data_IF_755094339323
#
_entry.id   IF_755094339323
#
_cell.length_a   1.000
_cell.length_b   1.000
_cell.length_c   1.000
_cell.angle_alpha   90.00
_cell.angle_beta   90.00
_cell.angle_gamma   90.00
#
_symmetry.space_group_name_H-M   'P 1'
#
loop_
_entity.id
_entity.type
_entity.pdbx_description
1 polymer ?
#
# COMPACT_ATOMS: atom_id res chain seq x y z
N UNK A 1 -14.58 22.23 65.50
CA UNK A 1 -14.77 20.95 65.48
C UNK A 1 -15.23 20.21 63.66
N UNK A 2 -14.85 20.42 62.66
CA UNK A 2 -15.19 19.51 61.53
C UNK A 2 -16.40 20.10 60.73
N UNK A 3 -16.04 19.84 59.82
CA UNK A 3 -14.88 19.59 58.65
C UNK A 3 -15.17 20.68 56.88
N UNK A 4 -13.64 21.05 57.07
CA UNK A 4 -13.44 20.75 55.27
C UNK A 4 -14.66 21.22 54.07
N UNK A 5 -14.38 22.44 53.18
CA UNK A 5 -14.78 22.74 51.72
C UNK A 5 -13.29 22.75 50.90
N UNK A 6 -13.37 21.34 50.48
CA UNK A 6 -12.61 21.66 48.91
C UNK A 6 -12.91 22.18 48.01
N UNK A 7 -12.08 23.26 47.47
CA UNK A 7 -12.24 23.66 46.22
C UNK A 7 -11.73 22.50 44.95
N UNK A 8 -12.39 22.53 43.83
CA UNK A 8 -12.18 21.63 42.93
C UNK A 8 -11.57 22.53 42.05
N UNK A 9 -10.46 21.91 41.53
CA UNK A 9 -9.28 22.06 41.07
C UNK A 9 -9.44 21.73 39.60
N UNK A 10 -10.05 22.45 38.66
CA UNK A 10 -10.37 21.68 37.30
C UNK A 10 -9.01 21.16 36.36
N UNK A 11 -9.17 19.73 36.73
CA UNK A 11 -8.42 19.10 35.62
C UNK A 11 -8.41 19.36 33.93
N UNK A 12 -7.60 20.29 33.61
CA UNK A 12 -7.20 20.59 32.57
C UNK A 12 -6.64 19.08 31.57
N UNK A 13 -7.74 18.41 30.90
CA UNK A 13 -7.45 17.33 29.52
C UNK A 13 -6.42 18.27 28.84
N UNK A 14 -5.16 17.69 28.85
CA UNK A 14 -4.76 18.20 27.71
C UNK A 14 -5.07 17.66 26.40
N UNK A 15 -5.00 18.73 25.85
CA UNK A 15 -5.35 18.77 23.92
C UNK A 15 -4.11 17.90 23.87
N UNK A 16 -4.02 16.81 23.38
CA UNK A 16 -2.72 16.08 22.38
C UNK A 16 -2.69 16.66 21.27
N UNK A 17 -2.46 17.69 20.73
CA UNK A 17 -1.63 18.32 19.74
C UNK A 17 -1.55 17.25 18.46
N UNK A 18 -1.93 16.65 17.72
CA UNK A 18 -1.71 16.01 16.93
C UNK A 18 -0.70 16.62 15.83
N UNK A 19 0.67 15.94 15.73
CA UNK A 19 1.84 17.12 15.24
C UNK A 19 0.81 17.10 13.41
N UNK A 20 1.22 18.36 13.15
CA UNK A 20 0.73 18.76 11.74
C UNK A 20 1.09 17.84 10.74
N UNK A 21 0.02 17.55 9.98
CA UNK A 21 0.21 16.76 8.63
C UNK A 21 1.58 16.71 7.87
N UNK A 22 2.63 16.60 7.36
CA UNK A 22 3.61 16.20 6.46
C UNK A 22 3.15 16.97 5.00
N UNK A 23 3.58 17.63 4.78
CA UNK A 23 3.52 18.38 3.36
C UNK A 23 4.39 17.59 2.54
N UNK A 24 3.39 17.15 1.37
CA UNK A 24 3.84 16.54 0.51
C UNK A 24 3.69 17.02 -0.70
N UNK A 25 4.57 17.07 -1.78
CA UNK A 25 4.36 17.06 -3.20
C UNK A 25 4.23 15.35 -3.73
N UNK A 26 3.52 15.39 -5.08
CA UNK A 26 2.98 14.28 -5.43
C UNK A 26 3.83 14.46 -6.73
N UNK A 27 4.50 13.39 -7.21
CA UNK A 27 5.24 13.72 -8.52
C UNK A 27 4.68 12.61 -9.53
N UNK A 28 3.69 12.57 -10.43
CA UNK A 28 3.57 11.92 -11.75
C UNK A 28 4.33 11.39 -12.80
N UNK A 29 5.38 10.89 -13.17
CA UNK A 29 5.75 10.67 -14.38
C UNK A 29 4.98 10.27 -15.73
N UNK A 30 4.50 10.45 -16.79
CA UNK A 30 3.75 9.55 -18.16
C UNK A 30 4.70 9.38 -18.83
N UNK A 31 4.41 8.41 -19.79
CA UNK A 31 5.72 8.21 -20.91
C UNK A 31 4.64 8.89 -22.31
N UNK A 32 5.93 9.73 -22.50
CA UNK A 32 5.61 10.45 -23.83
C UNK A 32 5.20 9.48 -25.33
N UNK A 33 4.44 9.67 -26.17
CA UNK A 33 3.98 8.82 -27.14
C UNK A 33 5.43 8.10 -27.85
N UNK A 34 6.05 8.69 -27.80
CA UNK A 34 7.81 8.52 -28.34
C UNK A 34 8.52 7.30 -27.45
N UNK A 35 8.02 7.70 -26.15
CA UNK A 35 8.48 6.55 -25.61
C UNK A 35 8.14 5.25 -25.09
N UNK A 36 6.76 5.21 -25.28
CA UNK A 36 5.23 4.43 -25.35
C UNK A 36 5.83 3.23 -26.16
N UNK A 37 7.00 2.81 -26.38
CA UNK A 37 7.48 1.47 -27.54
C UNK A 37 6.83 -0.08 -27.13
N UNK A 38 5.68 -0.15 -26.95
CA UNK A 38 5.20 -1.29 -26.78
C UNK A 38 4.43 -1.10 -25.52
N UNK A 39 4.14 -0.43 -25.06
CA UNK A 39 3.56 0.05 -23.84
C UNK A 39 2.04 1.03 -24.28
N UNK A 40 0.91 0.42 -24.28
CA UNK A 40 -0.39 1.46 -24.13
C UNK A 40 -0.36 1.80 -23.10
N UNK A 41 -0.22 2.87 -22.47
CA UNK A 41 -0.77 3.52 -21.01
C UNK A 41 -2.20 3.72 -21.23
N UNK A 42 -2.65 2.43 -20.20
CA UNK A 42 -4.63 2.56 -20.66
C UNK A 42 -5.14 3.53 -19.71
N UNK A 43 -4.82 4.47 -19.38
CA UNK A 43 -5.10 5.61 -18.52
C UNK A 43 -4.36 6.75 -18.99
N UNK A 44 -5.65 7.81 -18.85
CA UNK A 44 -5.17 9.07 -18.91
C UNK A 44 -4.50 9.63 -18.03
N UNK A 45 -3.42 10.31 -17.89
CA UNK A 45 -2.16 10.64 -16.98
C UNK A 45 -2.53 11.60 -15.89
N UNK A 46 -3.90 12.81 -16.17
CA UNK A 46 -4.44 12.95 -15.13
C UNK A 46 -5.37 11.72 -13.90
N UNK A 47 -6.02 10.83 -14.86
CA UNK A 47 -5.88 9.86 -13.64
C UNK A 47 -5.65 8.83 -12.71
N UNK A 48 -3.83 9.02 -13.57
CA UNK A 48 -3.03 8.52 -12.98
C UNK A 48 -3.06 9.13 -11.55
N UNK A 49 -2.31 10.47 -11.90
CA UNK A 49 -1.90 11.64 -10.75
C UNK A 49 -3.64 11.99 -9.78
N UNK A 50 -4.71 11.69 -10.30
CA UNK A 50 -5.20 11.40 -9.01
C UNK A 50 -5.46 10.70 -8.27
N UNK A 51 -4.94 9.03 -8.74
CA UNK A 51 -4.76 8.03 -8.42
C UNK A 51 -3.54 8.09 -7.11
N UNK A 52 -2.49 8.40 -7.26
CA UNK A 52 -1.19 9.54 -6.87
C UNK A 52 -1.37 10.12 -5.51
N UNK A 53 -2.27 10.94 -6.16
CA UNK A 53 -3.15 12.14 -4.68
C UNK A 53 -3.37 11.07 -3.77
N UNK A 54 -4.85 10.28 -4.41
CA UNK A 54 -5.61 9.83 -3.66
C UNK A 54 -4.80 8.55 -2.13
N UNK A 55 -3.70 8.15 -3.13
CA UNK A 55 -2.46 7.22 -2.32
C UNK A 55 -2.04 8.33 -1.18
N UNK A 56 -1.49 8.99 -1.61
CA UNK A 56 -1.11 10.07 -0.86
C UNK A 56 -1.83 10.33 0.78
N UNK A 57 -3.08 11.01 0.46
CA UNK A 57 -4.51 10.96 0.91
C UNK A 57 -4.15 9.92 2.35
N UNK A 58 -4.36 9.19 1.70
CA UNK A 58 -4.88 7.57 2.75
C UNK A 58 -3.93 7.45 3.55
N UNK A 59 -2.71 8.02 3.73
CA UNK A 59 -1.89 8.04 4.91
C UNK A 59 -1.90 9.50 5.69
N UNK A 60 -2.63 10.25 5.50
CA UNK A 60 -2.70 11.64 5.86
C UNK A 60 -1.57 12.59 5.62
N UNK A 61 -1.00 12.97 4.43
CA UNK A 61 -0.16 13.70 3.81
C UNK A 61 -1.01 14.80 3.21
N UNK A 62 -0.16 15.95 3.77
CA UNK A 62 -0.74 17.05 3.09
C UNK A 62 -0.24 17.36 1.74
N UNK A 63 -1.30 17.16 0.87
CA UNK A 63 -0.83 17.41 -1.09
C UNK A 63 -0.63 18.85 -1.05
N UNK A 64 0.08 19.41 -0.83
CA UNK A 64 0.63 21.07 -1.47
C UNK A 64 1.01 21.03 -2.99
N UNK A 65 1.57 19.88 -3.59
CA UNK A 65 1.77 20.18 -4.69
C UNK A 65 1.65 18.80 -5.66
N UNK A 66 1.08 19.13 -6.94
CA UNK A 66 0.80 18.04 -7.66
C UNK A 66 1.47 18.31 -9.24
N UNK A 67 2.54 17.58 -9.61
CA UNK A 67 3.17 17.77 -11.19
C UNK A 67 2.67 16.28 -11.86
N UNK A 68 2.26 16.69 -12.73
CA UNK A 68 2.08 15.86 -14.06
C UNK A 68 3.80 15.90 -14.88
N UNK A 69 4.44 14.75 -15.03
CA UNK A 69 5.85 15.03 -15.80
C UNK A 69 5.88 13.98 -16.76
N UNK A 70 5.97 15.40 -18.23
CA UNK A 70 6.22 13.76 -18.93
C UNK A 70 7.40 13.76 -19.65
N UNK A 71 7.71 12.31 -19.54
CA UNK A 71 8.97 11.78 -19.81
C UNK A 71 9.08 10.54 -21.52
N UNK A 72 10.21 11.37 -21.96
CA UNK A 72 10.67 10.85 -23.28
C UNK A 72 11.45 9.92 -22.85
N UNK A 73 12.21 9.80 -22.06
CA UNK A 73 12.94 8.26 -20.97
C UNK A 73 13.40 8.36 -19.97
N UNK A 74 13.45 7.29 -19.09
CA UNK A 74 13.81 6.66 -17.88
C UNK A 74 15.26 7.32 -17.72
N UNK A 75 15.87 8.40 -16.62
CA UNK A 75 17.16 8.28 -16.46
C UNK A 75 17.52 7.23 -15.32
N UNK A 76 18.72 6.46 -15.76
CA UNK A 76 19.18 5.54 -14.73
C UNK A 76 19.71 6.24 -13.19
N UNK A 77 19.81 7.77 -13.17
CA UNK A 77 20.33 8.10 -12.53
C UNK A 77 19.36 8.82 -11.61
N UNK A 78 18.09 9.19 -11.71
CA UNK A 78 17.38 9.96 -10.85
C UNK A 78 16.12 9.69 -11.63
N UNK A 79 15.62 8.64 -12.32
CA UNK A 79 14.68 8.68 -13.55
C UNK A 79 13.89 9.83 -14.26
N UNK A 80 13.96 10.83 -13.70
CA UNK A 80 13.91 12.44 -14.48
C UNK A 80 15.26 13.06 -14.97
N UNK A 81 15.18 13.70 -15.82
CA UNK A 81 16.28 14.65 -16.39
C UNK A 81 16.54 16.00 -15.45
N UNK A 82 17.87 16.23 -15.35
CA UNK A 82 18.56 17.35 -14.82
C UNK A 82 17.50 18.49 -14.30
N UNK A 83 17.00 18.83 -15.18
CA UNK A 83 16.39 19.98 -15.80
C UNK A 83 14.80 20.22 -14.78
N UNK A 84 14.19 18.81 -14.66
CA UNK A 84 13.08 18.15 -14.21
C UNK A 84 13.46 18.63 -12.71
N UNK A 85 14.88 18.02 -12.31
CA UNK A 85 14.88 17.73 -10.84
C UNK A 85 15.38 19.14 -10.56
N UNK A 86 15.71 19.93 -10.66
CA UNK A 86 16.13 21.17 -10.59
C UNK A 86 14.72 22.18 -10.14
N UNK A 87 14.11 21.89 -10.93
CA UNK A 87 12.68 22.82 -10.94
C UNK A 87 12.20 22.20 -9.84
N UNK A 88 11.97 20.83 -9.74
CA UNK A 88 11.18 20.50 -8.52
C UNK A 88 11.76 20.93 -7.11
N UNK A 89 13.12 21.33 -6.80
CA UNK A 89 14.00 21.10 -6.26
C UNK A 89 13.71 22.90 -5.38
N UNK A 90 13.67 23.16 -6.26
CA UNK A 90 13.01 25.16 -5.87
C UNK A 90 11.50 25.20 -5.35
N UNK A 91 10.57 23.76 -5.76
CA UNK A 91 9.11 23.71 -5.46
C UNK A 91 9.19 23.19 -4.17
N UNK A 92 10.11 22.43 -3.74
CA UNK A 92 10.28 21.73 -3.11
C UNK A 92 10.84 22.53 -1.26
N UNK A 93 11.47 23.34 -2.16
CA UNK A 93 11.83 24.61 -0.80
C UNK A 93 11.28 25.68 -1.05
N UNK A 94 10.76 26.16 -1.86
CA UNK A 94 10.12 27.05 -1.15
C UNK A 94 8.34 26.53 -1.16
N UNK A 95 8.44 25.52 -1.35
CA UNK A 95 6.07 25.24 -0.30
C UNK A 95 7.02 24.53 0.46
N UNK A 96 8.06 24.41 1.54
CA UNK A 96 8.14 23.83 2.32
C UNK A 96 8.06 22.56 2.74
N UNK A 97 8.70 20.98 1.66
CA UNK A 97 8.31 20.24 1.08
C UNK A 97 8.73 19.33 2.35
N UNK A 98 8.14 18.69 2.94
CA UNK A 98 8.96 17.66 3.63
C UNK A 98 8.93 16.37 3.27
N UNK A 99 8.33 15.62 2.66
CA UNK A 99 8.47 14.35 1.41
C UNK A 99 7.90 14.61 -0.09
N UNK A 100 8.59 14.03 -0.47
CA UNK A 100 8.48 14.14 -2.11
C UNK A 100 7.61 12.38 -2.38
N UNK A 101 6.72 12.81 -2.78
CA UNK A 101 5.56 11.10 -2.83
C UNK A 101 6.04 11.29 -5.17
N UNK A 102 6.95 10.14 -4.96
CA UNK A 102 7.26 9.81 -6.53
C UNK A 102 6.36 8.70 -7.11
N UNK A 103 5.43 8.61 -7.97
CA UNK A 103 4.25 7.50 -8.36
C UNK A 103 5.03 7.18 -9.44
N UNK A 104 6.40 6.38 -8.92
CA UNK A 104 6.97 5.21 -9.67
C UNK A 104 7.42 3.99 -8.63
N UNK A 105 8.16 3.30 -9.42
CA UNK A 105 9.18 2.24 -8.72
C UNK A 105 10.35 2.88 -9.06
N UNK A 106 11.28 3.55 -7.58
CA UNK A 106 12.59 3.33 -8.01
C UNK A 106 13.34 3.12 -7.84
N UNK A 107 14.75 2.64 -8.43
CA UNK A 107 15.99 2.23 -8.00
C UNK A 107 16.58 3.18 -6.56
N UNK A 108 16.86 1.60 -5.76
CA UNK A 108 17.65 2.17 -4.50
C UNK A 108 18.79 3.61 -4.97
N UNK A 109 19.40 3.57 -6.01
CA UNK A 109 20.13 4.94 -6.47
C UNK A 109 19.68 5.62 -6.99
N UNK A 110 18.62 5.80 -7.93
CA UNK A 110 17.35 7.00 -8.17
C UNK A 110 16.95 7.33 -6.92
N UNK A 111 16.33 7.25 -5.88
CA UNK A 111 15.57 7.14 -4.94
C UNK A 111 16.43 8.44 -3.79
N UNK A 112 17.79 8.04 -3.58
CA UNK A 112 18.88 7.92 -2.65
C UNK A 112 19.40 9.78 -3.91
N UNK A 113 19.69 9.70 -5.18
CA UNK A 113 20.33 10.68 -5.69
C UNK A 113 19.14 11.90 -5.81
N UNK A 114 17.69 11.57 -5.70
CA UNK A 114 16.81 12.61 -5.56
C UNK A 114 16.54 13.07 -4.47
N UNK A 115 16.68 12.17 -3.30
CA UNK A 115 16.64 12.68 -1.94
C UNK A 115 17.83 13.65 -1.21
N UNK A 116 18.73 13.56 -1.99
CA UNK A 116 20.36 14.53 -1.84
C UNK A 116 19.78 15.25 -2.82
N UNK A 117 19.78 15.88 -3.72
CA UNK A 117 19.40 16.66 -4.69
C UNK A 117 17.97 17.55 -4.38
N UNK A 118 16.72 17.27 -3.52
CA UNK A 118 16.14 17.80 -3.07
C UNK A 118 15.81 18.08 -1.71
N UNK A 119 17.41 17.43 -0.97
CA UNK A 119 17.09 17.76 0.63
C UNK A 119 16.25 17.81 1.32
N UNK A 120 15.03 16.40 0.61
CA UNK A 120 13.64 15.88 1.29
C UNK A 120 13.54 14.44 1.04
N UNK A 121 13.23 13.71 1.80
CA UNK A 121 12.47 12.68 2.20
C UNK A 121 11.71 11.88 0.58
N UNK A 122 12.15 10.84 -0.22
CA UNK A 122 11.67 10.84 -1.43
C UNK A 122 11.17 9.25 -0.97
N UNK A 123 9.64 8.93 -1.22
CA UNK A 123 9.05 7.61 -1.10
C UNK A 123 8.53 7.30 -2.80
N UNK A 124 8.78 5.95 -3.12
CA UNK A 124 8.19 5.92 -4.24
C UNK A 124 6.92 4.91 -4.03
N UNK A 125 6.45 4.42 -5.60
CA UNK A 125 4.86 4.40 -5.35
C UNK A 125 4.55 2.84 -3.87
N UNK A 126 5.77 2.06 -4.53
CA UNK A 126 5.95 0.66 -3.38
C UNK A 126 5.75 0.83 -2.16
N UNK A 127 6.95 1.77 -1.36
CA UNK A 127 6.83 2.23 -0.31
C UNK A 127 5.60 2.72 0.33
N UNK A 128 4.97 4.02 -0.49
CA UNK A 128 3.98 4.31 0.03
C UNK A 128 2.47 3.42 0.19
N UNK A 129 2.14 2.25 -0.23
CA UNK A 129 1.53 1.54 -0.80
C UNK A 129 1.86 0.70 0.65
N UNK A 130 2.89 -0.35 0.82
CA UNK A 130 3.16 -0.47 2.44
C UNK A 130 3.09 0.33 3.08
N UNK A 131 3.04 1.59 3.14
CA UNK A 131 2.53 2.38 4.42
C UNK A 131 1.43 2.17 4.52
N UNK A 132 0.23 2.64 3.64
CA UNK A 132 -0.78 2.49 3.97
C UNK A 132 -1.17 1.12 4.48
N UNK A 133 -0.96 -0.18 3.79
CA UNK A 133 -0.77 -1.03 4.07
C UNK A 133 -0.82 -1.76 6.00
N UNK A 134 0.39 -0.76 6.50
CA UNK A 134 1.12 -1.01 7.67
C UNK A 134 -0.35 -0.41 8.37
N UNK A 135 -0.55 0.39 7.73
CA UNK A 135 -1.82 1.32 8.89
C UNK A 135 -3.10 0.76 8.90
N UNK A 136 -3.71 -0.26 7.53
CA UNK A 136 -4.86 -0.97 7.53
C UNK A 136 -4.53 -2.20 8.11
N UNK A 137 -3.89 -2.81 8.30
CA UNK A 137 -2.94 -4.69 9.00
C UNK A 137 -3.61 -4.30 10.35
N UNK A 138 -4.76 -5.16 10.46
CA UNK A 138 -5.78 -5.13 11.81
C UNK A 138 -4.94 -6.76 12.50
N UNK A 139 -5.68 -7.94 11.37
CA UNK A 139 -5.23 -9.42 11.68
C UNK A 139 -3.46 -9.07 11.63
N UNK A 140 -2.99 -10.14 12.92
CA UNK A 140 -1.89 -10.80 13.14
C UNK A 140 -0.66 -11.16 11.56
N UNK A 141 -1.65 -11.55 10.91
CA UNK A 141 -1.39 -12.07 9.52
C UNK A 141 -0.78 -10.85 8.61
N UNK A 142 -2.24 -10.42 8.02
CA UNK A 142 -1.94 -9.09 7.54
C UNK A 142 -0.50 -8.27 8.18
N UNK A 143 -0.62 -8.13 9.12
CA UNK A 143 0.70 -7.63 9.99
C UNK A 143 1.83 -7.96 9.60
N UNK A 144 1.49 -9.26 9.73
CA UNK A 144 3.01 -10.56 9.42
C UNK A 144 3.61 -10.18 8.02
N UNK A 145 2.42 -10.05 7.21
CA UNK A 145 2.74 -10.12 5.94
C UNK A 145 3.32 -8.34 4.99
N UNK A 146 2.70 -7.65 5.83
CA UNK A 146 3.04 -6.59 5.36
C UNK A 146 4.26 -6.13 6.10
N UNK A 147 4.90 -6.49 7.19
CA UNK A 147 6.11 -6.46 7.53
C UNK A 147 7.30 -7.00 6.68
N UNK A 148 7.12 -8.59 6.50
CA UNK A 148 7.50 -9.35 5.50
C UNK A 148 8.06 -8.42 3.94
N UNK A 149 7.06 -7.46 3.55
CA UNK A 149 7.05 -6.73 2.54
C UNK A 149 8.14 -5.55 2.46
N UNK A 150 7.89 -5.02 3.57
CA UNK A 150 8.14 -3.93 3.97
C UNK A 150 9.88 -4.43 4.46
N UNK A 151 10.20 -5.35 5.09
CA UNK A 151 11.64 -5.88 5.22
C UNK A 151 12.23 -5.98 4.25
N UNK A 152 11.77 -6.85 2.98
CA UNK A 152 12.47 -7.12 1.41
C UNK A 152 12.52 -5.89 1.01
N UNK A 153 11.42 -4.79 0.89
CA UNK A 153 11.80 -3.65 0.38
C UNK A 153 12.79 -3.02 -0.01
N UNK A 154 13.31 -2.77 2.36
CA UNK A 154 14.46 -2.03 2.64
C UNK A 154 15.82 -2.57 2.53
N UNK A 155 15.76 -4.35 2.49
CA UNK A 155 16.68 -5.27 2.38
C UNK A 155 17.24 -4.80 0.78
N UNK A 156 16.61 -4.65 -0.27
CA UNK A 156 17.30 -3.81 -1.27
C UNK A 156 17.75 -2.96 -1.42
N UNK A 157 17.21 -1.81 -0.32
CA UNK A 157 17.68 -0.62 -0.48
C UNK A 157 18.74 -0.27 0.68
N UNK A 158 19.27 -1.10 1.18
CA UNK A 158 20.08 -1.07 2.66
C UNK A 158 21.53 -0.63 1.86
N UNK A 159 21.94 -0.87 0.49
CA UNK A 159 23.19 -0.54 0.09
C UNK A 159 23.54 1.06 -0.33
N UNK A 160 24.26 1.55 0.55
CA UNK A 160 24.81 3.10 0.68
C UNK A 160 24.61 4.32 1.02
N UNK A 161 23.29 4.47 1.82
CA UNK A 161 22.47 5.59 1.99
C UNK A 161 22.65 6.13 3.48
N UNK A 162 23.81 6.10 3.78
CA UNK A 162 24.09 6.23 5.37
C UNK A 162 25.61 7.08 5.57
N UNK A 163 25.83 8.37 3.95
CA UNK A 163 26.88 8.76 3.86
C UNK A 163 27.04 10.30 4.80
N UNK A 164 25.63 10.41 5.96
CA UNK A 164 25.36 11.93 5.89
C UNK A 164 25.51 11.89 7.79
N UNK A 165 26.06 10.77 8.48
CA UNK A 165 26.33 10.63 10.23
C UNK A 165 27.61 10.39 10.00
N UNK A 166 28.38 10.29 9.41
CA UNK A 166 29.79 10.66 9.98
C UNK A 166 30.64 11.65 9.72
N UNK A 167 29.74 12.76 9.39
CA UNK A 167 30.29 14.16 9.60
C UNK A 167 30.34 14.90 10.09
N UNK A 168 29.35 14.35 10.92
CA UNK A 168 28.83 15.58 12.31
C UNK A 168 30.01 14.93 13.71
N UNK A 169 30.49 13.75 13.70
CA UNK A 169 30.96 13.07 14.73
C UNK A 169 32.28 12.90 14.04
N UNK A 170 33.26 13.94 14.64
CA UNK A 170 34.19 13.78 14.40
C UNK A 170 34.95 13.14 14.79
N UNK A 171 36.18 12.50 14.36
CA UNK A 171 36.52 10.61 14.07
C UNK A 171 36.76 10.22 15.82
N UNK A 172 36.23 9.26 15.72
CA UNK A 172 36.40 8.24 17.22
C UNK A 172 35.98 6.61 16.68
N UNK A 173 36.79 5.89 16.76
CA UNK A 173 36.31 4.28 16.96
C UNK A 173 35.80 3.59 16.18
N UNK A 174 36.84 2.89 15.15
CA UNK A 174 36.41 1.60 14.96
C UNK A 174 35.88 1.13 16.16
N UNK A 175 34.89 0.78 15.91
CA UNK A 175 33.53 -0.40 17.06
C UNK A 175 32.55 -1.11 16.19
N UNK A 176 33.16 -1.65 15.32
CA UNK A 176 32.44 -3.18 14.58
C UNK A 176 33.92 -3.88 15.08
N UNK A 177 33.99 -5.64 15.43
CA UNK A 177 35.11 -6.37 15.47
C UNK A 177 35.91 -6.23 13.78
N UNK A 178 37.27 -6.65 13.77
CA UNK A 178 38.13 -6.55 12.14
C UNK A 178 36.99 -7.86 11.50
N UNK A 179 36.33 -7.23 10.52
CA UNK A 179 35.62 -7.79 9.58
C UNK A 179 34.34 -7.50 9.16
N UNK A 180 33.81 -7.14 10.28
CA UNK A 180 32.14 -6.57 9.87
C UNK A 180 31.47 -5.82 9.41
N UNK A 181 31.21 -4.80 8.22
CA UNK A 181 30.93 -3.61 8.29
C UNK A 181 29.58 -3.64 8.27
N UNK A 182 29.31 -2.21 9.28
CA UNK A 182 27.76 -1.79 9.80
C UNK A 182 26.70 -2.65 8.87
N UNK A 183 26.83 -2.42 7.38
CA UNK A 183 25.45 -2.56 6.26
C UNK A 183 25.60 -3.86 6.32
N UNK A 184 26.60 -5.01 6.64
CA UNK A 184 26.27 -6.34 6.32
C UNK A 184 25.63 -6.87 7.83
N UNK A 185 25.69 -6.18 8.78
CA UNK A 185 25.04 -6.67 10.45
C UNK A 185 23.34 -6.17 10.23
N UNK A 186 23.40 -4.63 9.11
CA UNK A 186 22.50 -4.34 9.61
C UNK A 186 21.33 -5.55 8.59
N UNK A 187 22.32 -6.02 7.26
CA UNK A 187 21.34 -6.38 6.34
C UNK A 187 21.34 -8.34 7.11
N UNK A 188 22.09 -8.56 7.46
CA UNK A 188 21.79 -9.79 8.36
C UNK A 188 20.78 -9.62 9.50
N UNK A 189 20.86 -8.66 9.92
CA UNK A 189 19.60 -8.66 11.11
C UNK A 189 18.24 -8.49 10.24
N UNK A 190 18.12 -8.27 9.30
CA UNK A 190 16.46 -7.62 8.18
C UNK A 190 17.08 -9.17 8.18
N UNK A 191 17.60 -10.16 7.63
CA UNK A 191 17.80 -11.34 7.27
C UNK A 191 17.22 -12.10 7.95
N UNK A 192 17.72 -12.17 9.63
CA UNK A 192 17.12 -13.09 10.47
C UNK A 192 15.80 -12.42 10.97
N UNK A 193 15.28 -11.47 10.41
CA UNK A 193 14.24 -11.15 10.79
C UNK A 193 12.82 -11.33 9.89
N UNK A 194 13.25 -11.63 8.44
CA UNK A 194 12.99 -11.86 7.13
C UNK A 194 11.92 -13.51 7.74
N UNK A 195 13.37 -14.30 7.89
CA UNK A 195 13.07 -16.24 7.83
C UNK A 195 12.44 -16.02 9.16
N UNK A 196 11.93 -15.03 10.35
CA UNK A 196 11.25 -15.63 11.39
C UNK A 196 9.85 -15.59 11.15
N UNK A 197 9.58 -14.61 10.34
CA UNK A 197 8.47 -13.50 9.96
C UNK A 197 7.66 -14.85 9.00
N UNK A 198 9.05 -15.54 8.15
CA UNK A 198 8.41 -16.55 7.49
C UNK A 198 7.55 -17.61 8.30
N UNK A 199 8.23 -17.71 9.14
CA UNK A 199 8.33 -19.18 9.71
C UNK A 199 6.88 -18.55 10.61
N UNK A 200 6.54 -18.05 10.88
CA UNK A 200 5.55 -17.42 11.75
C UNK A 200 4.19 -17.54 10.63
N UNK A 201 4.35 -16.51 10.00
CA UNK A 201 3.68 -16.96 8.35
C UNK A 201 3.24 -18.15 8.35
N UNK A 202 4.29 -19.25 8.34
CA UNK A 202 3.94 -20.56 7.64
C UNK A 202 3.05 -21.32 8.94
N UNK A 203 3.45 -20.83 10.24
CA UNK A 203 1.93 -21.45 11.24
C UNK A 203 0.77 -21.06 10.99
N UNK A 204 0.53 -19.53 11.48
CA UNK A 204 -0.58 -18.97 10.55
C UNK A 204 -1.53 -19.65 9.13
N UNK A 205 -0.65 -20.32 8.51
CA UNK A 205 -0.78 -20.68 7.03
C UNK A 205 -2.19 -22.38 7.77
N UNK A 206 -0.77 -23.03 9.03
CA UNK A 206 -1.42 -24.39 8.97
C UNK A 206 -2.61 -23.94 9.98
N UNK A 207 -2.73 -23.08 10.88
CA UNK A 207 -4.05 -22.83 11.41
C UNK A 207 -5.57 -22.47 10.75
N UNK A 208 -5.00 -22.16 9.85
CA UNK A 208 -5.92 -21.21 8.72
C UNK A 208 -6.38 -22.47 7.78
N UNK A 209 -6.03 -23.65 7.35
CA UNK A 209 -6.20 -24.58 7.16
C UNK A 209 -7.08 -25.66 7.80
N UNK A 210 -6.50 -25.36 9.27
CA UNK A 210 -7.70 -26.63 10.15
C UNK A 210 -9.29 -25.76 10.26
N UNK A 211 -9.29 -24.01 10.36
CA UNK A 211 -10.06 -23.50 10.18
C UNK A 211 -10.65 -23.65 8.96
N UNK A 212 -10.32 -24.13 7.63
CA UNK A 212 -10.75 -24.02 6.34
C UNK A 212 -11.44 -25.94 6.53
N UNK A 213 -10.53 -26.58 6.75
CA UNK A 213 -11.55 -27.83 7.16
C UNK A 213 -12.67 -28.18 7.96
N UNK A 214 -12.67 -27.35 9.00
CA UNK A 214 -14.06 -27.28 9.71
C UNK A 214 -15.24 -26.58 9.26
N UNK A 215 -14.91 -25.48 7.78
CA UNK A 215 -15.71 -24.59 7.22
C UNK A 215 -16.19 -25.25 6.10
N UNK A 216 -15.10 -26.26 5.77
CA UNK A 216 -15.49 -27.21 4.31
C UNK A 216 -17.35 -28.30 4.97
N UNK A 217 -17.76 -28.80 6.06
CA UNK A 217 -18.59 -29.29 6.60
C UNK A 217 -19.60 -28.14 6.66
N UNK A 218 -19.85 -27.32 6.54
CA UNK A 218 -20.57 -26.21 6.33
C UNK A 218 -21.08 -26.04 4.68
N UNK A 219 -21.94 -25.92 4.14
CA UNK A 219 -22.09 -26.31 2.76
C UNK A 219 -22.59 -24.75 2.08
N UNK A 220 -22.42 -23.49 2.95
CA UNK A 220 -22.55 -22.28 2.34
C UNK A 220 -21.70 -21.84 1.61
N UNK A 221 -22.18 -21.58 0.07
CA UNK A 221 -21.27 -20.72 -1.07
C UNK A 221 -20.51 -19.75 -0.81
N UNK A 222 -19.35 -19.56 -1.16
CA UNK A 222 -18.60 -18.17 -0.50
C UNK A 222 -18.75 -17.57 -2.13
N UNK A 223 -19.28 -16.07 -1.83
CA UNK A 223 -19.30 -15.44 -3.12
C UNK A 223 -18.35 -14.00 -2.56
N UNK A 224 -17.02 -13.80 -3.13
CA UNK A 224 -15.63 -12.64 -2.86
C UNK A 224 -16.56 -11.69 -3.86
N UNK A 225 -16.20 -10.78 -3.24
CA UNK A 225 -16.56 -9.13 -3.58
C UNK A 225 -15.07 -8.88 -4.29
N UNK A 226 -14.62 -8.51 -5.62
CA UNK A 226 -13.46 -8.38 -6.05
C UNK A 226 -13.76 -7.03 -6.99
N UNK A 227 -12.66 -6.07 -7.43
CA UNK A 227 -12.69 -4.48 -8.00
C UNK A 227 -11.81 -3.92 -7.33
N UNK A 228 -11.96 -2.50 -7.94
CA UNK A 228 -11.01 -1.30 -8.04
C UNK A 228 -11.02 -1.11 -6.38
N UNK A 229 -9.99 -0.06 -5.69
CA UNK A 229 -10.21 0.62 -5.25
C UNK A 229 -11.19 1.76 -5.47
N UNK A 230 -12.08 1.89 -4.39
CA UNK A 230 -12.74 3.13 -4.23
C UNK A 230 -14.52 2.50 -5.45
N UNK A 231 -14.56 1.27 -6.21
CA UNK A 231 -15.60 0.60 -6.73
C UNK A 231 -16.59 0.34 -5.98
N UNK A 232 -16.88 0.93 -4.58
CA UNK A 232 -17.67 1.03 -4.02
C UNK A 232 -18.39 -0.75 -3.16
N UNK A 233 -16.95 -1.74 -3.32
CA UNK A 233 -17.09 -3.03 -2.56
C UNK A 233 -17.56 -3.28 -1.07
N UNK A 234 -17.00 -2.19 -0.53
CA UNK A 234 -17.44 -2.83 0.85
C UNK A 234 -18.72 -1.65 1.57
N UNK A 235 -18.78 -0.73 0.64
CA UNK A 235 -20.68 -0.02 0.31
C UNK A 235 -21.51 -1.14 0.22
N UNK A 236 -21.37 -1.79 -0.75
CA UNK A 236 -22.36 -3.05 -1.45
C UNK A 236 -22.18 -4.35 -0.27
N UNK A 237 -21.25 -4.44 0.62
CA UNK A 237 -20.98 -5.56 1.60
C UNK A 237 -21.71 -5.11 2.74
N UNK A 238 -21.44 -3.37 2.88
CA UNK A 238 -22.10 -3.18 4.13
C UNK A 238 -23.76 -3.35 4.02
N UNK A 239 -24.23 -2.56 3.03
CA UNK A 239 -25.95 -2.90 2.33
C UNK A 239 -26.61 -4.47 2.54
N UNK A 240 -25.51 -5.39 1.70
CA UNK A 240 -26.25 -6.64 1.66
C UNK A 240 -26.00 -7.95 3.16
N UNK A 241 -24.89 -7.16 3.78
CA UNK A 241 -24.62 -7.55 5.58
C UNK A 241 -25.22 -7.11 6.45
N UNK A 242 -25.77 -5.94 6.39
CA UNK A 242 -25.99 -4.91 7.24
C UNK A 242 -25.04 -4.45 8.31
N UNK A 243 -23.66 -4.95 7.77
CA UNK A 243 -22.57 -4.62 8.50
C UNK A 243 -22.37 -2.64 8.80
N UNK A 244 -21.15 -2.52 9.70
CA UNK A 244 -20.72 -1.03 9.76
C UNK A 244 -18.92 -1.55 9.85
N UNK A 245 -18.09 -2.36 8.35
CA UNK A 245 -17.08 -2.23 8.21
C UNK A 245 -17.09 -0.83 7.62
N UNK A 246 -15.83 -0.12 7.51
CA UNK A 246 -15.03 1.10 7.22
C UNK A 246 -15.24 0.98 5.85
N UNK A 247 -16.42 1.73 5.19
CA UNK A 247 -16.39 2.44 3.75
C UNK A 247 -16.24 4.29 4.00
N UNK A 248 -14.81 4.31 3.69
CA UNK A 248 -14.21 5.55 3.18
C UNK A 248 -13.90 5.77 1.53
N UNK A 249 -13.74 7.15 1.45
CA UNK A 249 -13.34 7.23 -0.35
C UNK A 249 -11.95 7.64 0.15
N UNK A 250 -11.42 6.53 0.31
CA UNK A 250 -9.71 6.25 0.32
C UNK A 250 -9.30 5.06 0.04
N UNK A 251 -7.73 5.00 -0.90
CA UNK A 251 -7.67 3.54 -1.77
C UNK A 251 -7.25 2.78 0.09
N UNK A 252 -7.25 1.89 -0.27
CA UNK A 252 -6.99 0.84 0.55
C UNK A 252 -7.80 0.57 1.98
N UNK A 253 -8.99 1.23 1.89
CA UNK A 253 -10.04 1.14 3.43
C UNK A 253 -9.99 -0.26 3.87
N UNK A 254 -9.94 -1.80 2.72
CA UNK A 254 -9.96 -2.82 3.39
C UNK A 254 -9.22 -3.44 3.07
N UNK A 255 -8.14 -4.03 3.82
CA UNK A 255 -6.77 -4.82 3.48
C UNK A 255 -6.97 -6.31 4.20
N UNK A 256 -7.65 -6.80 5.34
CA UNK A 256 -7.72 -8.29 5.86
C UNK A 256 -9.31 -8.62 5.18
N UNK A 257 -9.05 -9.57 4.60
CA UNK A 257 -10.70 -9.99 4.37
C UNK A 257 -11.90 -10.17 5.15
N UNK A 258 -13.20 -9.73 5.14
CA UNK A 258 -14.31 -9.58 6.22
C UNK A 258 -14.74 -10.24 5.36
N UNK A 259 -15.84 -11.52 6.20
CA UNK A 259 -16.54 -11.86 6.14
C UNK A 259 -17.97 -12.35 6.84
N UNK A 260 -19.10 -12.92 6.44
CA UNK A 260 -20.48 -12.33 6.97
C UNK A 260 -21.44 -13.29 6.20
N UNK A 261 -22.03 -13.99 7.02
CA UNK A 261 -23.30 -15.01 6.34
C UNK A 261 -23.94 -13.62 5.98
N UNK A 262 -24.96 -13.80 4.77
CA UNK A 262 -25.86 -13.52 4.47
C UNK A 262 -27.10 -14.28 3.53
N UNK A 263 -28.26 -14.39 4.42
CA UNK A 263 -29.37 -15.02 3.61
C UNK A 263 -29.96 -13.99 2.56
N UNK A 264 -29.99 -14.61 1.31
CA UNK A 264 -30.50 -14.34 0.07
C UNK A 264 -32.15 -14.10 0.19
N UNK A 265 -32.47 -13.87 -0.85
CA UNK A 265 -34.31 -13.67 -0.60
C UNK A 265 -34.84 -14.97 -0.90
N UNK A 266 -34.29 -15.81 -1.96
CA UNK A 266 -35.19 -17.09 -2.13
C UNK A 266 -34.53 -18.34 -0.83
N UNK A 267 -33.99 -17.52 0.37
CA UNK A 267 -33.72 -18.92 1.20
C UNK A 267 -32.17 -19.15 1.40
N UNK A 268 -31.70 -19.16 0.62
CA UNK A 268 -30.28 -19.85 0.39
C UNK A 268 -29.05 -18.85 1.42
N UNK A 269 -28.42 -19.49 2.10
CA UNK A 269 -27.51 -18.89 3.22
C UNK A 269 -26.09 -18.46 1.97
N UNK A 270 -25.51 -17.48 2.24
CA UNK A 270 -23.86 -17.45 1.46
C UNK A 270 -23.10 -16.78 2.61
N UNK A 271 -21.82 -16.76 2.07
CA UNK A 271 -20.65 -16.81 3.03
C UNK A 271 -20.33 -15.19 1.79
N UNK A 272 -20.71 -13.83 1.83
CA UNK A 272 -19.72 -13.08 2.14
C UNK A 272 -18.47 -12.52 2.37
N UNK A 273 -17.45 -12.10 0.91
CA UNK A 273 -15.98 -11.67 1.48
C UNK A 273 -16.12 -10.31 1.10
N UNK A 274 -15.73 -9.78 1.48
CA UNK A 274 -15.09 -7.91 1.38
C UNK A 274 -13.11 -8.39 0.99
N UNK A 275 -13.16 -8.38 0.13
CA UNK A 275 -11.75 -8.00 -0.60
C UNK A 275 -10.80 -6.71 -0.17
N UNK A 276 -9.41 -7.21 -0.38
CA UNK A 276 -8.87 -6.04 -0.29
C UNK A 276 -8.62 -5.30 -1.80
N UNK A 277 -8.73 -4.03 -2.38
CA UNK A 277 -9.07 -3.19 -4.02
C UNK A 277 -7.79 -3.35 -4.69
N UNK A 278 -8.18 -3.31 -5.83
CA UNK A 278 -6.92 -3.47 -6.87
C UNK A 278 -6.59 -1.90 -6.64
N UNK A 279 -5.60 -1.46 -7.24
CA UNK A 279 -4.93 -0.24 -8.01
C UNK A 279 -4.41 -0.42 -9.12
N UNK A 280 -3.68 0.50 -10.00
CA UNK A 280 -2.38 0.29 -10.97
C UNK A 280 -1.57 -0.27 -10.54
N UNK A 281 -0.54 -0.89 -11.03
CA UNK A 281 0.96 -1.40 -11.45
C UNK A 281 0.89 -1.99 -9.53
N UNK A 282 0.59 -2.64 -8.79
CA UNK A 282 0.57 -3.25 -8.24
C UNK A 282 1.97 -4.19 -8.32
N UNK A 283 3.10 -3.41 -7.09
CA UNK A 283 4.37 -4.28 -7.10
C UNK A 283 4.42 -5.19 -6.85
N UNK A 284 4.86 -6.33 -7.32
CA UNK A 284 5.22 -7.64 -7.25
C UNK A 284 5.33 -8.42 -6.38
N UNK A 285 6.05 -7.57 -5.09
CA UNK A 285 6.66 -8.15 -4.27
C UNK A 285 5.65 -8.05 -2.94
N UNK A 286 4.06 -7.30 -3.10
CA UNK A 286 2.70 -6.87 -2.84
C UNK A 286 2.27 -8.08 -3.17
N UNK A 287 2.11 -8.49 -4.14
CA UNK A 287 1.33 -9.46 -5.12
C UNK A 287 1.33 -11.19 -3.78
N UNK A 288 2.53 -11.09 -3.76
CA UNK A 288 3.22 -12.10 -2.63
C UNK A 288 2.83 -11.78 -1.42
N UNK A 289 2.66 -11.16 -0.61
CA UNK A 289 2.22 -10.51 0.50
C UNK A 289 0.67 -10.76 0.93
N UNK A 290 0.06 -10.07 -0.44
CA UNK A 290 -1.50 -9.97 -0.28
C UNK A 290 -2.02 -11.91 -1.13
N UNK A 291 -1.23 -12.58 -1.57
CA UNK A 291 -1.65 -13.96 -2.47
C UNK A 291 -2.47 -14.67 -0.74
N UNK A 292 -2.27 -14.69 0.44
CA UNK A 292 -2.87 -15.14 1.19
C UNK A 292 -4.05 -14.56 1.69
N UNK A 293 -4.32 -12.95 1.31
CA UNK A 293 -5.54 -12.50 1.69
C UNK A 293 -6.26 -12.39 0.58
N UNK A 294 -5.76 -12.87 -0.64
CA UNK A 294 -6.32 -13.35 -1.89
C UNK A 294 -7.22 -14.78 -2.05
N UNK A 295 -6.52 -15.48 -0.90
CA UNK A 295 -6.49 -16.86 -1.11
C UNK A 295 -8.47 -17.24 -0.78
N UNK A 296 -8.85 -16.41 -0.05
CA UNK A 296 -10.20 -16.72 0.13
C UNK A 296 -11.24 -16.66 -1.98
N UNK A 297 -10.29 -15.18 -2.53
CA UNK A 297 -10.89 -15.40 -3.96
C UNK A 297 -10.62 -16.29 -4.33
N UNK A 298 -9.68 -16.94 -4.48
CA UNK A 298 -9.27 -18.64 -5.31
C UNK A 298 -10.23 -19.22 -4.57
N UNK A 299 -10.33 -19.80 -3.79
CA UNK A 299 -12.11 -20.42 -3.10
C UNK A 299 -13.27 -20.09 -3.19
N UNK A 300 -13.46 -18.96 -3.96
CA UNK A 300 -15.03 -18.38 -3.46
C UNK A 300 -15.97 -19.32 -5.08
N UNK A 301 -16.83 -19.59 -4.65
CA UNK A 301 -17.92 -20.71 -5.57
C UNK A 301 -18.18 -19.69 -6.62
N UNK A 302 -18.66 -17.75 -6.25
CA UNK A 302 -18.90 -16.97 -7.22
C UNK A 302 -17.79 -15.92 -6.80
N UNK A 303 -16.79 -14.94 -7.74
CA UNK A 303 -16.37 -13.99 -8.03
C UNK A 303 -17.52 -12.96 -8.70
N UNK A 304 -17.63 -12.15 -7.34
CA UNK A 304 -18.27 -10.69 -8.20
C UNK A 304 -17.84 -9.72 -8.33
N UNK A 305 -17.51 -9.22 -9.53
CA UNK A 305 -16.17 -8.03 -9.98
C UNK A 305 -17.24 -6.69 -9.74
N UNK A 306 -16.92 -6.31 -8.63
CA UNK A 306 -17.99 -4.72 -8.63
C UNK A 306 -16.87 -3.66 -9.24
N UNK A 307 -18.09 -3.01 -10.22
CA UNK A 307 -16.87 -1.86 -11.01
C UNK A 307 -17.53 -0.34 -10.62
N UNK A 308 -16.99 0.44 -10.94
CA UNK A 308 -17.53 2.08 -11.35
C UNK A 308 -18.06 2.33 -12.30
N UNK A 309 -18.85 2.43 -12.49
CA UNK A 309 -19.42 2.56 -14.05
C UNK A 309 -19.42 4.10 -14.34
N UNK A 310 -19.23 4.98 -13.27
CA UNK A 310 -19.16 6.45 -13.44
C UNK A 310 -17.72 6.88 -14.02
N UNK A 311 -17.02 6.08 -13.35
CA UNK A 311 -15.32 6.54 -13.70
C UNK A 311 -15.33 6.14 -15.57
N UNK A 312 -14.48 7.19 -16.15
CA UNK A 312 -13.98 7.19 -17.35
C UNK A 312 -13.12 6.25 -17.70
N UNK A 313 -12.09 5.83 -16.68
CA UNK A 313 -11.34 4.75 -17.43
C UNK A 313 -11.93 3.02 -16.55
N UNK A 314 -13.42 3.33 -16.63
CA UNK A 314 -14.24 1.88 -16.10
C UNK A 314 -13.34 0.73 -16.62
N UNK A 315 -13.39 0.54 -17.99
CA UNK A 315 -12.85 -0.74 -18.62
C UNK A 315 -11.47 -0.94 -18.81
N UNK A 316 -10.80 -0.02 -18.25
CA UNK A 316 -9.05 -0.34 -18.19
C UNK A 316 -8.94 -0.84 -16.65
N UNK A 317 -9.94 -0.36 -15.73
CA UNK A 317 -9.71 -0.69 -14.31
C UNK A 317 -9.85 -1.88 -14.58
N UNK A 318 -11.27 -2.31 -14.92
CA UNK A 318 -11.65 -3.74 -15.30
C UNK A 318 -10.65 -4.61 -15.91
N UNK A 319 -10.25 -4.58 -16.94
CA UNK A 319 -8.54 -5.39 -17.49
C UNK A 319 -7.80 -5.50 -16.51
N UNK A 320 -7.40 -4.71 -15.44
CA UNK A 320 -6.13 -4.79 -15.12
C UNK A 320 -7.11 -5.48 -13.35
N UNK A 321 -8.13 -5.56 -12.90
CA UNK A 321 -8.37 -6.73 -12.36
C UNK A 321 -8.22 -8.28 -12.99
N UNK A 322 -9.29 -8.31 -14.32
CA UNK A 322 -8.99 -9.39 -14.86
C UNK A 322 -7.59 -10.02 -14.91
N UNK A 323 -6.41 -9.32 -15.43
CA UNK A 323 -5.38 -9.46 -15.50
C UNK A 323 -4.13 -9.46 -13.92
N UNK A 324 -4.66 -9.42 -12.85
CA UNK A 324 -4.47 -9.54 -11.91
C UNK A 324 -5.18 -11.30 -10.90
N UNK A 325 -6.66 -11.18 -11.80
CA UNK A 325 -7.11 -12.60 -11.52
C UNK A 325 -6.48 -13.75 -12.06
N UNK A 326 -5.88 -13.18 -13.43
CA UNK A 326 -5.45 -14.11 -14.35
C UNK A 326 -4.05 -14.68 -13.19
N UNK A 327 -2.81 -13.57 -13.27
CA UNK A 327 -2.11 -14.22 -12.35
C UNK A 327 -2.04 -14.86 -10.59
N UNK A 328 -3.00 -14.98 -10.64
CA UNK A 328 -3.53 -15.24 -9.25
C UNK A 328 -3.96 -17.08 -9.84
N UNK A 329 -4.29 -17.61 -11.27
CA UNK A 329 -4.64 -18.61 -11.52
C UNK A 329 -6.04 -18.90 -11.76
N UNK A 330 -7.02 -17.85 -11.33
CA UNK A 330 -8.38 -18.04 -11.84
C UNK A 330 -8.62 -17.82 -13.19
N UNK A 331 -9.23 -18.85 -13.50
CA UNK A 331 -9.75 -18.83 -14.89
C UNK A 331 -11.13 -18.23 -15.11
N UNK A 332 -10.56 -16.91 -15.66
CA UNK A 332 -12.27 -16.20 -16.12
C UNK A 332 -12.95 -16.74 -17.59
N UNK A 333 -12.97 -17.64 -18.11
CA UNK A 333 -13.84 -18.50 -18.79
C UNK A 333 -14.47 -19.91 -18.13
N UNK A 334 -14.64 -19.72 -16.81
CA UNK A 334 -15.11 -20.69 -16.21
C UNK A 334 -16.78 -20.46 -15.75
N UNK A 335 -17.23 -19.22 -16.22
CA UNK A 335 -18.35 -18.12 -15.86
C UNK A 335 -18.49 -18.06 -14.50
N UNK A 336 -16.92 -18.35 -13.47
CA UNK A 336 -17.24 -18.22 -12.23
C UNK A 336 -16.98 -16.64 -11.41
N UNK A 337 -16.56 -16.01 -12.35
CA UNK A 337 -16.51 -14.39 -12.31
C UNK A 337 -17.43 -13.54 -13.04
N UNK A 338 -18.13 -13.06 -12.32
CA UNK A 338 -19.71 -12.42 -12.69
C UNK A 338 -19.31 -10.79 -12.69
N UNK A 339 -19.03 -9.80 -13.72
CA UNK A 339 -18.85 -8.52 -13.92
C UNK A 339 -20.28 -7.80 -13.42
#
# INVERSE_FOLDING_TARGET
MEPSEKAQGNGGKGIERRAPPTRCAVITPHATKRAARGHVERRAPEARLEEAVGLALAIELEVVYRGLIPLSEVKPATYLGSGKVEEIAAIVEAEEIGLVFFDAALSPVQQRNLEKKWSTKVVDRTALILEIFGRRARTKEGALQVELAHLNYQRSRLVRSWTHLERQRGGFGFLGGPGETQIEADRRQIGERIIRIEKDLEQVKRTRALHRTSRKRVPYPIVALVGYTNAGKSTLFNRLTKAQVMAQDLLFATLDPTLRSVDLPHGTRIILSDTVGFISELPTQLVAAFRATLEEVIEADVILHVRDVSHPDTEAQAADVRDVLTELGIDLETGRVID
#
